data_IF_375470330213
#
_entry.id   IF_375470330213
#
_cell.length_a   1.000
_cell.length_b   1.000
_cell.length_c   1.000
_cell.angle_alpha   90.00
_cell.angle_beta   90.00
_cell.angle_gamma   90.00
#
_symmetry.space_group_name_H-M   'P 1'
#
loop_
_entity.id
_entity.type
_entity.pdbx_description
1 polymer ?
#
# COMPACT_ATOMS: atom_id res chain seq x y z
N UNK A 1 -9.24 -29.61 14.00
CA UNK A 1 -8.11 -28.44 13.94
C UNK A 1 -8.56 -27.59 12.77
N UNK A 2 -9.05 -28.14 11.80
CA UNK A 2 -9.32 -27.19 10.95
C UNK A 2 -10.11 -25.73 11.14
N UNK A 3 -11.31 -26.34 12.27
CA UNK A 3 -11.98 -24.64 12.24
C UNK A 3 -11.02 -24.08 12.98
N UNK A 4 -9.84 -24.10 13.61
CA UNK A 4 -9.01 -22.93 14.24
C UNK A 4 -8.37 -22.00 13.87
N UNK A 5 -7.81 -23.07 12.47
CA UNK A 5 -6.91 -22.42 11.34
C UNK A 5 -7.75 -21.28 10.50
N UNK A 6 -8.97 -21.79 9.86
CA UNK A 6 -9.83 -21.22 9.38
C UNK A 6 -9.99 -19.84 10.20
N UNK A 7 -10.53 -19.80 11.53
CA UNK A 7 -10.36 -18.89 12.61
C UNK A 7 -9.28 -17.86 12.24
N UNK A 8 -8.17 -18.59 12.60
CA UNK A 8 -6.53 -17.67 13.24
C UNK A 8 -6.84 -17.01 11.53
N UNK A 9 -6.83 -17.30 10.61
CA UNK A 9 -6.81 -16.50 9.01
C UNK A 9 -7.82 -15.41 9.54
N UNK A 10 -8.96 -15.59 9.57
CA UNK A 10 -10.25 -14.69 9.81
C UNK A 10 -9.75 -13.43 10.49
N UNK A 11 -9.16 -14.33 11.69
CA UNK A 11 -8.65 -12.63 12.32
C UNK A 11 -7.60 -12.05 11.88
N UNK A 12 -6.95 -12.85 11.16
CA UNK A 12 -5.33 -11.86 10.57
C UNK A 12 -6.30 -10.86 9.40
N UNK A 13 -7.33 -11.67 9.21
CA UNK A 13 -7.62 -10.52 7.47
C UNK A 13 -8.03 -9.28 7.89
N UNK A 14 -8.60 -9.65 9.28
CA UNK A 14 -9.48 -8.72 10.16
C UNK A 14 -8.66 -7.41 10.52
N UNK A 15 -7.37 -7.63 11.00
CA UNK A 15 -6.79 -6.94 11.70
C UNK A 15 -6.07 -5.62 10.40
N UNK A 16 -6.26 -4.26 10.74
CA UNK A 16 -5.80 -2.90 10.21
C UNK A 16 -4.32 -3.22 10.76
N UNK A 17 -3.66 -2.39 9.56
CA UNK A 17 -2.59 -1.82 9.52
C UNK A 17 -2.20 -0.52 10.16
N UNK A 18 -1.29 -0.76 11.22
CA UNK A 18 -1.04 0.85 11.58
C UNK A 18 -0.89 1.87 11.05
N UNK A 19 -1.39 3.14 11.59
CA UNK A 19 -1.84 3.40 12.73
C UNK A 19 -2.82 3.08 13.60
N UNK A 20 -3.94 2.20 12.13
CA UNK A 20 -5.32 1.97 12.65
C UNK A 20 -5.48 0.75 13.31
N UNK A 21 -6.20 0.29 14.33
CA UNK A 21 -6.30 -0.71 15.36
C UNK A 21 -7.78 -0.78 15.44
N UNK A 22 -7.96 -2.88 15.88
CA UNK A 22 -9.40 -2.88 16.41
C UNK A 22 -9.34 -3.71 17.63
N UNK A 23 -10.15 -3.37 18.25
CA UNK A 23 -10.59 -4.06 19.57
C UNK A 23 -11.05 -5.33 19.47
N UNK A 24 -10.83 -6.17 20.44
CA UNK A 24 -10.84 -7.40 20.77
C UNK A 24 -12.39 -7.85 20.21
N UNK A 25 -13.27 -7.25 21.03
CA UNK A 25 -14.95 -7.26 20.63
C UNK A 25 -15.14 -6.73 19.22
N UNK A 26 -14.32 -5.86 18.47
CA UNK A 26 -14.78 -5.94 16.84
C UNK A 26 -14.02 -7.05 16.30
N UNK A 27 -12.98 -7.71 16.79
CA UNK A 27 -12.70 -8.81 16.12
C UNK A 27 -13.66 -10.11 16.21
N UNK A 28 -14.37 -10.29 17.53
CA UNK A 28 -15.24 -11.04 17.88
C UNK A 28 -16.66 -11.16 17.10
N UNK A 29 -17.17 -9.46 16.78
CA UNK A 29 -18.30 -9.43 16.34
C UNK A 29 -17.91 -10.05 14.67
N UNK A 30 -17.23 -9.88 13.83
CA UNK A 30 -16.49 -10.62 12.81
C UNK A 30 -16.45 -11.78 12.35
N UNK A 31 -15.81 -12.49 13.48
CA UNK A 31 -15.73 -13.62 13.41
C UNK A 31 -17.31 -14.54 13.58
N UNK A 32 -18.08 -13.91 14.14
CA UNK A 32 -19.57 -14.30 14.28
C UNK A 32 -20.27 -14.12 13.31
N UNK A 33 -20.12 -13.03 12.48
CA UNK A 33 -20.65 -12.31 11.24
C UNK A 33 -19.91 -14.00 10.18
N UNK A 34 -18.83 -14.18 10.77
CA UNK A 34 -18.13 -15.42 9.67
C UNK A 34 -18.23 -16.78 10.12
N UNK A 35 -19.49 -16.74 11.12
CA UNK A 35 -20.26 -18.24 11.14
C UNK A 35 -19.08 -18.79 12.20
N UNK A 36 -18.25 -17.87 12.76
CA UNK A 36 -17.65 -18.23 14.06
C UNK A 36 -17.81 -18.46 15.29
N UNK A 37 -18.32 -19.20 15.95
CA UNK A 37 -19.03 -18.99 17.74
C UNK A 37 -17.55 -18.92 18.55
N UNK A 38 -17.12 -18.48 19.18
CA UNK A 38 -16.22 -17.91 19.75
C UNK A 38 -16.13 -17.08 20.73
N UNK A 39 -15.64 -17.19 21.91
CA UNK A 39 -15.38 -15.74 23.32
C UNK A 39 -14.25 -15.24 23.23
N UNK A 40 -14.64 -14.49 23.94
CA UNK A 40 -13.44 -13.28 23.82
C UNK A 40 -11.70 -13.79 24.35
N UNK A 41 -11.79 -14.67 25.38
CA UNK A 41 -10.74 -15.74 25.65
C UNK A 41 -9.85 -16.09 24.60
N UNK A 42 -10.86 -17.02 23.88
CA UNK A 42 -10.75 -17.46 22.73
C UNK A 42 -9.62 -16.90 21.49
N UNK A 43 -10.30 -15.67 21.34
CA UNK A 43 -9.60 -14.38 20.44
C UNK A 43 -8.62 -14.10 20.98
N UNK A 44 -8.43 -13.43 22.27
CA UNK A 44 -7.34 -12.99 22.84
C UNK A 44 -6.32 -14.31 23.03
N UNK A 45 -6.49 -15.53 22.96
CA UNK A 45 -5.49 -16.32 23.22
C UNK A 45 -5.14 -16.80 21.74
N UNK A 46 -5.81 -16.55 20.44
CA UNK A 46 -5.34 -16.94 19.02
C UNK A 46 -4.23 -16.03 18.47
N UNK A 47 -4.73 -14.55 18.98
CA UNK A 47 -3.80 -13.45 18.99
C UNK A 47 -2.55 -13.37 19.70
N UNK A 48 -2.66 -13.72 20.80
CA UNK A 48 -0.79 -13.98 21.31
C UNK A 48 -0.04 -15.21 21.03
N UNK A 49 -0.56 -16.41 20.17
CA UNK A 49 -0.64 -17.22 19.61
C UNK A 49 0.15 -16.66 18.03
N UNK A 50 -0.65 -15.68 17.66
CA UNK A 50 -0.64 -15.31 15.89
C UNK A 50 0.47 -14.27 16.24
N UNK A 51 0.75 -13.33 17.28
CA UNK A 51 1.98 -12.51 17.48
C UNK A 51 3.29 -12.91 17.82
N UNK A 52 3.21 -14.25 17.95
CA UNK A 52 4.61 -14.95 18.58
C UNK A 52 5.34 -15.25 17.01
N UNK A 53 4.05 -15.09 15.80
CA UNK A 53 4.97 -15.39 14.06
C UNK A 53 4.80 -14.65 13.55
N UNK A 54 3.70 -13.72 13.34
CA UNK A 54 3.23 -12.94 12.67
C UNK A 54 3.97 -11.57 12.95
N UNK A 55 4.05 -10.27 12.86
CA UNK A 55 4.22 -8.76 13.20
C UNK A 55 3.14 -8.21 13.59
N UNK A 56 2.44 -8.59 14.38
CA UNK A 56 1.07 -7.80 14.82
C UNK A 56 1.68 -7.83 16.55
N UNK A 57 0.69 -6.21 16.66
CA UNK A 57 0.69 -5.56 18.32
C UNK A 57 -0.42 -5.47 18.98
N UNK A 58 -0.54 -5.52 20.08
CA UNK A 58 -1.38 -5.06 20.89
C UNK A 58 -1.06 -3.66 21.53
N UNK A 59 -1.95 -2.65 21.27
CA UNK A 59 -1.26 -1.47 22.57
C UNK A 59 -1.78 -1.61 23.87
N UNK A 60 -1.02 -0.90 24.63
CA UNK A 60 -1.73 -0.72 25.85
C UNK A 60 -3.20 -0.13 26.60
N UNK A 61 -3.39 0.23 25.47
CA UNK A 61 -4.80 0.98 25.73
C UNK A 61 -5.88 0.28 26.30
N UNK A 62 -7.18 0.89 26.81
CA UNK A 62 -8.09 0.00 27.30
C UNK A 62 -9.70 0.54 26.33
N UNK A 63 -10.25 0.08 25.60
CA UNK A 63 -9.99 -1.33 25.33
C UNK A 63 -8.50 -1.83 24.29
N UNK A 64 -7.72 -3.03 24.56
CA UNK A 64 -6.61 -2.68 23.72
C UNK A 64 -7.44 -3.58 22.36
N UNK A 65 -6.42 -2.34 21.50
CA UNK A 65 -6.82 -2.89 20.00
C UNK A 65 -5.35 -3.39 19.42
N UNK A 66 -5.63 -4.35 18.45
CA UNK A 66 -4.54 -5.02 17.75
C UNK A 66 -4.85 -4.16 16.22
N UNK A 67 -3.36 -4.71 15.82
CA UNK A 67 -3.13 -4.03 14.56
C UNK A 67 -1.13 -4.54 13.99
N UNK A 68 -1.50 -4.67 12.68
CA UNK A 68 0.02 -5.32 12.34
C UNK A 68 0.92 -4.13 12.54
N UNK A 69 2.08 -4.35 12.73
CA UNK A 69 3.16 -3.28 13.60
C UNK A 69 3.99 -3.48 12.26
N UNK A 70 4.13 -4.23 11.34
CA UNK A 70 4.87 -4.04 9.95
C UNK A 70 4.17 -4.49 8.98
N UNK A 71 5.03 -4.66 7.87
CA UNK A 71 4.29 -5.39 6.49
C UNK A 71 3.68 -6.39 6.71
N UNK A 72 2.31 -6.21 6.25
CA UNK A 72 1.67 -8.11 6.42
C UNK A 72 2.27 -8.79 6.04
N UNK A 73 2.20 -9.93 6.49
CA UNK A 73 2.60 -11.02 5.45
C UNK A 73 1.79 -11.31 4.05
N UNK A 74 3.03 -10.66 3.69
CA UNK A 74 2.68 -11.45 1.73
C UNK A 74 2.46 -12.55 1.75
N UNK A 75 1.49 -13.11 1.72
CA UNK A 75 1.22 -14.60 1.43
C UNK A 75 -0.09 -14.37 0.05
N UNK A 76 0.10 -15.07 -1.10
CA UNK A 76 1.63 -15.98 -1.63
C UNK A 76 2.82 -15.30 -1.94
N UNK A 77 4.10 -15.49 -1.61
CA UNK A 77 5.06 -15.24 -2.00
C UNK A 77 4.54 -14.47 -3.82
N UNK A 78 5.10 -13.36 -4.28
CA UNK A 78 4.84 -12.76 -5.16
C UNK A 78 5.59 -13.73 -6.25
N UNK A 79 5.35 -14.35 -7.26
CA UNK A 79 5.51 -14.88 -8.27
C UNK A 79 6.28 -14.42 -9.12
N UNK A 80 7.87 -14.81 -9.28
CA UNK A 80 8.72 -13.77 -10.39
C UNK A 80 8.25 -13.16 -10.89
N UNK A 81 7.49 -13.93 -11.89
CA UNK A 81 7.00 -13.13 -13.17
C UNK A 81 6.14 -11.75 -12.63
N UNK A 82 5.03 -11.93 -11.52
CA UNK A 82 4.08 -11.47 -10.94
C UNK A 82 5.23 -9.69 -10.19
N UNK A 83 5.99 -10.23 -9.97
CA UNK A 83 7.15 -9.43 -9.76
C UNK A 83 7.64 -8.41 -10.72
N UNK A 84 7.91 -9.31 -11.95
CA UNK A 84 8.45 -8.97 -13.14
C UNK A 84 7.44 -7.31 -13.37
N UNK A 85 6.28 -7.85 -13.55
CA UNK A 85 5.10 -6.90 -13.95
C UNK A 85 4.58 -6.00 -13.22
N UNK A 86 4.83 -6.36 -11.95
CA UNK A 86 4.69 -5.15 -10.92
C UNK A 86 5.82 -4.30 -11.22
N UNK A 87 6.92 -4.84 -11.02
CA UNK A 87 8.24 -3.39 -11.08
C UNK A 87 8.37 -2.68 -12.57
N UNK A 88 8.04 -3.42 -13.92
CA UNK A 88 7.13 -2.87 -14.87
C UNK A 88 6.18 -1.77 -14.92
N UNK A 89 5.21 -2.19 -14.22
CA UNK A 89 3.75 -1.48 -13.94
C UNK A 89 4.16 -0.14 -13.19
N UNK A 90 5.17 -0.29 -12.14
CA UNK A 90 5.99 1.14 -11.25
C UNK A 90 6.48 1.65 -11.79
N UNK A 91 7.41 1.04 -13.16
CA UNK A 91 8.09 2.41 -14.03
C UNK A 91 7.48 3.04 -14.99
N UNK A 92 6.21 2.46 -15.43
CA UNK A 92 5.49 3.46 -16.56
C UNK A 92 4.49 3.93 -15.60
N UNK A 93 3.98 3.35 -14.57
CA UNK A 93 2.19 4.15 -13.75
C UNK A 93 3.35 5.06 -12.49
N UNK A 94 4.14 5.35 -12.12
CA UNK A 94 4.16 6.00 -11.38
C UNK A 94 4.14 7.50 -11.50
N UNK A 95 4.32 8.18 -12.62
CA UNK A 95 3.84 9.44 -13.62
C UNK A 95 2.60 9.67 -13.34
N UNK A 96 1.67 8.51 -13.49
CA UNK A 96 0.10 8.83 -13.73
C UNK A 96 -0.25 8.39 -12.39
N UNK A 97 0.04 8.13 -11.38
CA UNK A 97 -0.43 7.71 -9.94
C UNK A 97 -0.79 8.80 -9.03
N UNK A 98 -1.58 9.41 -8.66
CA UNK A 98 -1.70 10.18 -7.45
C UNK A 98 -0.54 9.89 -6.16
N UNK A 99 -0.27 10.76 -5.66
CA UNK A 99 0.99 10.44 -4.67
C UNK A 99 0.43 9.84 -3.58
N UNK A 100 -0.81 9.52 -2.90
CA UNK A 100 -1.29 9.29 -1.97
C UNK A 100 -1.68 7.16 -2.58
N UNK A 101 -1.74 7.30 -3.46
CA UNK A 101 -1.64 5.32 -4.36
C UNK A 101 -0.43 5.26 -4.36
N UNK A 102 0.39 5.41 -5.14
CA UNK A 102 1.80 5.52 -4.98
C UNK A 102 2.86 5.44 -3.19
N UNK A 103 2.22 5.87 -2.73
CA UNK A 103 2.65 5.65 -1.45
C UNK A 103 1.89 4.38 -0.49
N UNK A 104 1.01 4.20 -0.93
CA UNK A 104 0.15 2.98 -0.43
C UNK A 104 0.92 1.60 -0.92
N UNK A 105 1.31 1.86 -2.13
CA UNK A 105 1.52 0.70 -3.19
C UNK A 105 3.39 0.41 -2.89
N UNK A 106 4.02 1.49 -2.22
CA UNK A 106 5.38 1.01 -1.59
C UNK A 106 5.76 -0.11 -1.78
N UNK A 107 5.54 -0.59 -0.48
CA UNK A 107 5.84 -1.89 0.15
C UNK A 107 5.42 -3.29 -0.71
N UNK A 108 4.95 -2.92 -1.68
CA UNK A 108 4.59 -3.81 -3.07
C UNK A 108 5.51 -4.22 -3.78
N UNK A 109 6.47 -2.73 -4.26
CA UNK A 109 7.05 -2.75 -4.91
C UNK A 109 8.69 -2.96 -4.52
N UNK A 110 8.96 -2.64 -3.53
CA UNK A 110 9.76 -3.18 -2.70
C UNK A 110 9.66 -4.84 -2.23
N UNK A 111 8.77 -5.34 -1.92
CA UNK A 111 8.13 -6.75 -2.01
C UNK A 111 8.78 -7.31 -3.70
N UNK A 112 8.52 -6.88 -4.61
CA UNK A 112 8.66 -7.20 -6.18
C UNK A 112 10.35 -7.17 -6.56
N UNK A 113 10.79 -5.84 -6.51
CA UNK A 113 11.51 -5.99 -6.11
C UNK A 113 12.74 -6.90 -5.16
N UNK A 114 12.62 -7.05 -4.15
CA UNK A 114 13.34 -8.57 -3.99
C UNK A 114 13.32 -9.60 -4.03
N UNK A 115 12.33 -10.23 -4.64
CA UNK A 115 11.89 -11.34 -5.40
C UNK A 115 12.52 -11.37 -6.40
N UNK A 116 12.38 -10.29 -7.18
CA UNK A 116 13.81 -10.33 -8.49
C UNK A 116 14.92 -10.14 -8.60
N UNK A 117 15.35 -9.40 -7.34
CA UNK A 117 16.98 -9.85 -6.71
C UNK A 117 17.50 -11.13 -6.45
N UNK A 118 16.38 -11.83 -5.75
CA UNK A 118 16.40 -13.44 -6.20
C UNK A 118 16.31 -14.40 -7.04
N UNK A 119 16.15 -13.66 -8.15
CA UNK A 119 15.88 -13.92 -9.54
C UNK A 119 16.73 -13.95 -10.28
N UNK A 120 18.14 -14.02 -10.30
CA UNK A 120 18.63 -13.39 -11.50
C UNK A 120 18.47 -13.30 -13.10
N UNK A 121 17.93 -14.59 -13.41
CA UNK A 121 17.42 -14.37 -14.77
C UNK A 121 16.15 -13.49 -14.95
N UNK A 122 15.61 -12.95 -14.14
CA UNK A 122 14.43 -12.17 -14.19
C UNK A 122 14.46 -10.83 -14.01
N UNK A 123 15.38 -10.74 -12.55
CA UNK A 123 15.93 -9.40 -12.55
C UNK A 123 16.75 -8.96 -13.34
N UNK A 124 17.35 -9.32 -14.56
CA UNK A 124 18.50 -9.11 -15.73
C UNK A 124 17.68 -8.46 -16.43
N UNK A 125 15.95 -8.83 -17.05
CA UNK A 125 15.30 -8.51 -17.98
C UNK A 125 14.85 -6.91 -17.44
N UNK A 126 14.36 -6.10 -16.50
CA UNK A 126 14.44 -5.14 -16.52
C UNK A 126 15.46 -3.89 -17.41
N UNK A 127 16.60 -4.74 -16.77
CA UNK A 127 18.02 -3.87 -17.54
C UNK A 127 18.18 -3.99 -18.95
N UNK A 128 17.26 -5.01 -19.70
CA UNK A 128 17.32 -5.52 -21.31
C UNK A 128 15.92 -4.17 -22.21
N UNK A 129 15.23 -4.42 -21.15
CA UNK A 129 13.63 -3.63 -21.55
C UNK A 129 13.71 -2.27 -21.33
N UNK A 130 13.57 -1.27 -21.80
CA UNK A 130 13.50 0.23 -21.73
C UNK A 130 12.52 0.31 -22.64
N UNK A 131 11.57 0.84 -22.09
CA UNK A 131 10.22 2.00 -23.01
C UNK A 131 10.83 3.34 -23.53
N UNK A 132 11.19 3.14 -24.54
CA UNK A 132 11.36 4.46 -24.91
C UNK A 132 9.67 5.30 -25.52
N UNK A 133 9.58 6.10 -24.99
CA UNK A 133 8.03 6.49 -25.00
C UNK A 133 8.30 7.08 -26.68
N UNK A 134 7.06 7.32 -27.45
CA UNK A 134 7.43 7.46 -28.68
C UNK A 134 7.27 8.65 -29.19
N UNK A 135 8.40 9.47 -29.19
CA UNK A 135 8.45 10.90 -29.75
C UNK A 135 9.57 11.71 -29.27
N UNK A 136 10.19 12.47 -29.39
CA UNK A 136 11.13 13.56 -29.21
C UNK A 136 10.94 13.68 -27.75
N UNK A 137 11.61 13.88 -26.64
CA UNK A 137 11.42 14.20 -25.40
C UNK A 137 11.69 15.39 -25.37
N UNK A 138 11.14 16.44 -25.06
CA UNK A 138 11.19 17.73 -24.70
C UNK A 138 11.92 17.61 -23.28
N UNK A 139 12.88 18.23 -22.81
CA UNK A 139 13.19 18.21 -21.33
C UNK A 139 12.16 19.12 -20.52
N UNK A 140 11.33 18.10 -19.83
CA UNK A 140 10.15 18.84 -18.81
C UNK A 140 10.81 20.06 -18.12
N UNK A 141 10.04 20.98 -17.87
CA UNK A 141 10.30 22.28 -17.35
C UNK A 141 10.45 21.98 -16.07
N UNK A 142 11.08 22.93 -15.24
CA UNK A 142 11.43 22.58 -13.83
C UNK A 142 9.80 22.73 -13.60
N UNK A 143 9.18 21.89 -12.62
CA UNK A 143 7.79 22.52 -12.22
C UNK A 143 7.93 22.77 -10.48
N UNK A 144 7.27 23.46 -10.30
CA UNK A 144 7.17 24.12 -8.67
C UNK A 144 6.53 22.97 -7.74
N UNK A 145 7.30 22.38 -7.09
CA UNK A 145 6.73 21.51 -6.62
C UNK A 145 5.38 21.93 -5.69
N UNK A 146 5.29 22.87 -4.83
CA UNK A 146 4.51 23.37 -4.53
C UNK A 146 2.77 23.49 -4.86
N UNK A 147 3.00 23.80 -6.40
CA UNK A 147 1.77 24.16 -7.22
C UNK A 147 1.19 23.06 -7.74
N UNK A 148 1.92 21.94 -7.78
CA UNK A 148 1.89 20.40 -8.41
C UNK A 148 1.42 19.63 -7.05
N UNK A 149 1.17 19.87 -5.45
CA UNK A 149 0.72 19.74 -4.95
C UNK A 149 -1.09 19.73 -4.84
N UNK A 150 -0.90 21.40 -4.47
CA UNK A 150 -2.13 21.84 -4.72
C UNK A 150 -2.75 21.47 -5.67
N UNK A 151 -2.60 21.40 -6.92
CA UNK A 151 -3.11 20.72 -8.20
C UNK A 151 -3.89 19.39 -7.70
N UNK A 152 -2.56 18.44 -7.20
CA UNK A 152 -2.96 17.29 -7.17
C UNK A 152 -4.19 16.93 -5.97
N UNK A 153 -4.03 17.93 -4.70
CA UNK A 153 -4.62 17.91 -3.43
C UNK A 153 -5.96 18.62 -4.04
N UNK A 154 -6.48 19.93 -4.71
CA UNK A 154 -7.69 19.90 -5.60
C UNK A 154 -8.02 18.77 -6.29
N UNK A 155 -7.45 18.14 -7.44
CA UNK A 155 -7.94 17.30 -8.43
C UNK A 155 -8.52 16.17 -7.35
N UNK A 156 -8.02 15.61 -6.15
CA UNK A 156 -7.96 14.06 -5.34
C UNK A 156 -9.20 15.07 -5.10
N UNK A 157 -9.83 15.88 -4.25
CA UNK A 157 -10.96 16.35 -3.81
C UNK A 157 -12.34 16.79 -4.47
N UNK A 158 -11.91 17.00 -5.91
CA UNK A 158 -12.68 17.07 -6.32
C UNK A 158 -13.52 19.16 -6.51
N UNK A 159 -12.07 19.97 -6.08
CA UNK A 159 -12.75 20.80 -6.21
C UNK A 159 -11.91 21.72 -7.17
N UNK A 160 -12.43 22.92 -7.36
CA UNK A 160 -12.14 24.11 -8.39
C UNK A 160 -10.73 24.84 -7.91
N UNK A 161 -10.04 24.71 -8.57
CA UNK A 161 -8.60 25.83 -8.74
C UNK A 161 -9.42 27.37 -9.72
N UNK A 162 -8.41 28.34 -8.59
CA UNK A 162 -8.03 29.63 -9.33
C UNK A 162 -6.84 29.68 -9.56
N UNK A 163 -6.42 30.39 -10.94
CA UNK A 163 -4.98 29.78 -10.99
C UNK A 163 -4.81 31.36 -11.79
N UNK A 164 -3.20 32.02 -11.34
CA UNK A 164 -2.81 32.93 -12.10
C UNK A 164 -1.77 32.39 -12.91
N UNK A 165 -2.02 32.38 -14.47
CA UNK A 165 -1.34 31.93 -15.67
C UNK A 165 -0.71 33.19 -16.14
N UNK A 166 0.95 33.31 -16.55
CA UNK A 166 1.70 34.00 -17.43
C UNK A 166 1.87 33.25 -18.51
N UNK A 167 1.67 34.28 -19.57
CA UNK A 167 1.72 34.16 -20.75
C UNK A 167 3.74 33.93 -21.23
N UNK A 168 3.41 33.02 -22.21
CA UNK A 168 5.15 33.22 -22.73
C UNK A 168 5.66 34.52 -23.25
N UNK A 169 6.40 34.90 -22.69
CA UNK A 169 7.04 36.45 -22.91
C UNK A 169 6.28 37.61 -22.16
N UNK A 170 5.55 37.13 -21.05
CA UNK A 170 5.16 38.15 -19.97
C UNK A 170 5.66 37.65 -18.64
N UNK A 171 5.74 38.64 -17.59
CA UNK A 171 6.54 38.73 -16.58
C UNK A 171 4.96 39.00 -16.00
N UNK A 172 4.15 39.54 -15.88
CA UNK A 172 3.25 39.05 -14.74
C UNK A 172 1.66 38.32 -14.79
N UNK A 173 1.39 37.51 -14.20
CA UNK A 173 0.40 36.48 -14.29
C UNK A 173 -0.64 37.01 -14.03
N UNK A 174 -1.61 37.15 -14.67
CA UNK A 174 -2.72 37.05 -14.62
C UNK A 174 -3.87 36.22 -14.28
N UNK A 175 -4.68 36.40 -13.09
CA UNK A 175 -5.92 35.05 -12.65
C UNK A 175 -7.07 34.98 -13.89
#
# INVERSE_FOLDING_TARGET
>A
MLNTTLRQIEILKTLPRFPRRIAVTGILARLREAGHDVTVRTVQRDLLTLSEVFSITGDEQKPQGWSWAGDPIQIPALDPQAALALTLAHSFLSPLMPKATLSALEPHFEAAQAVLNASPRLGRWTNKVRVLPRGFHLNPPKIDEEVQNVVYEALFHERQLRIHYCRKGETEAKE
#
